data_IF_340317599213
#
_entry.id   IF_340317599213
#
_cell.length_a   1.000
_cell.length_b   1.000
_cell.length_c   1.000
_cell.angle_alpha   90.00
_cell.angle_beta   90.00
_cell.angle_gamma   90.00
#
_symmetry.space_group_name_H-M   'P 1'
#
loop_
_entity.id
_entity.type
_entity.pdbx_description
1 polymer ?
#
# COMPACT_ATOMS: atom_id res chain seq x y z
N UNK A 1 -21.77 -9.07 -9.12
CA UNK A 1 -20.69 -10.01 -8.90
C UNK A 1 -18.66 -9.28 -8.77
N UNK A 2 -17.90 -9.48 -7.96
CA UNK A 2 -16.49 -9.06 -7.87
C UNK A 2 -16.25 -9.91 -8.83
N UNK A 3 -15.38 -8.55 -8.94
CA UNK A 3 -14.13 -9.20 -10.41
C UNK A 3 -13.78 -10.88 -10.52
N UNK A 4 -13.26 -11.42 -11.03
CA UNK A 4 -12.37 -12.80 -10.98
C UNK A 4 -11.20 -11.93 -11.11
N UNK A 5 -10.33 -12.69 -9.61
CA UNK A 5 -8.98 -11.69 -9.53
C UNK A 5 -7.96 -12.24 -10.35
N UNK A 6 -6.81 -11.46 -10.80
CA UNK A 6 -6.46 -11.93 -12.17
C UNK A 6 -5.24 -13.16 -11.27
N UNK A 7 -5.01 -13.72 -11.84
CA UNK A 7 -3.95 -15.16 -11.36
C UNK A 7 -2.37 -14.76 -10.74
N UNK A 8 -2.00 -13.41 -11.15
CA UNK A 8 -1.35 -12.87 -11.16
C UNK A 8 -1.18 -12.19 -9.83
N UNK A 9 -2.05 -11.88 -9.07
CA UNK A 9 -2.72 -11.05 -7.93
C UNK A 9 -2.42 -12.37 -6.84
N UNK A 10 -3.28 -13.51 -7.19
CA UNK A 10 -3.20 -14.21 -6.32
C UNK A 10 -1.77 -15.18 -6.13
N UNK A 11 -1.38 -15.28 -7.10
CA UNK A 11 0.36 -15.93 -6.95
C UNK A 11 1.41 -15.05 -6.09
N UNK A 12 0.88 -13.40 -6.12
CA UNK A 12 2.04 -12.61 -5.69
C UNK A 12 1.46 -12.89 -3.94
N UNK A 13 0.07 -12.79 -3.48
CA UNK A 13 -0.29 -13.00 -2.76
C UNK A 13 0.16 -14.35 -1.75
N UNK A 14 -0.05 -15.61 -2.40
CA UNK A 14 0.33 -16.82 -1.81
C UNK A 14 1.68 -16.40 -1.80
N UNK A 15 2.77 -15.97 -2.63
CA UNK A 15 4.24 -15.67 -2.59
C UNK A 15 4.46 -14.92 -1.32
N UNK A 16 4.22 -13.84 -0.60
CA UNK A 16 3.89 -13.28 0.42
C UNK A 16 3.91 -14.06 1.83
N UNK A 17 2.87 -14.86 1.40
CA UNK A 17 2.51 -15.56 2.57
C UNK A 17 3.57 -16.72 2.75
N UNK A 18 3.76 -17.07 2.01
CA UNK A 18 5.03 -18.36 2.02
C UNK A 18 6.24 -17.50 2.63
N UNK A 19 6.58 -16.48 2.10
CA UNK A 19 7.29 -15.26 3.35
C UNK A 19 7.47 -15.19 4.24
N UNK A 20 6.16 -15.19 4.76
CA UNK A 20 5.96 -14.42 6.08
C UNK A 20 6.10 -16.21 6.66
N UNK A 21 5.85 -17.04 6.44
CA UNK A 21 5.79 -18.02 7.62
C UNK A 21 7.51 -18.08 7.23
N UNK A 22 8.20 -18.24 6.42
CA UNK A 22 9.71 -18.53 6.87
C UNK A 22 10.48 -17.19 7.01
N UNK A 23 9.88 -16.27 7.69
CA UNK A 23 10.03 -15.00 8.56
C UNK A 23 10.36 -15.72 9.98
N UNK A 24 8.68 -16.19 10.05
CA UNK A 24 8.16 -17.19 11.03
C UNK A 24 9.02 -18.14 12.11
N UNK A 25 9.06 -18.73 11.00
CA UNK A 25 10.00 -19.96 11.32
C UNK A 25 11.74 -19.61 11.65
N UNK A 26 12.09 -19.09 11.17
CA UNK A 26 13.26 -18.36 11.88
C UNK A 26 13.10 -17.70 13.46
N UNK A 27 12.04 -16.48 13.49
CA UNK A 27 11.78 -15.94 14.48
C UNK A 27 11.51 -17.01 15.36
N UNK A 28 11.12 -18.10 15.45
CA UNK A 28 10.64 -19.21 16.08
C UNK A 28 12.03 -20.35 16.41
N UNK A 29 13.19 -19.79 15.83
CA UNK A 29 14.24 -20.87 15.59
C UNK A 29 14.08 -22.16 15.09
N UNK A 30 13.28 -22.68 14.60
CA UNK A 30 12.63 -23.92 13.86
C UNK A 30 13.84 -24.39 12.78
N UNK A 31 14.23 -22.97 12.15
CA UNK A 31 15.34 -22.69 10.87
C UNK A 31 16.46 -21.70 11.16
N UNK A 32 17.40 -21.85 11.61
CA UNK A 32 18.27 -20.84 11.52
C UNK A 32 18.82 -19.95 10.67
N UNK A 33 18.78 -20.72 9.47
CA UNK A 33 19.80 -20.23 8.50
C UNK A 33 18.36 -19.70 7.24
N UNK A 34 18.68 -18.41 7.30
CA UNK A 34 18.11 -17.97 5.82
C UNK A 34 17.76 -18.89 4.54
N UNK A 35 18.61 -19.56 4.23
CA UNK A 35 19.11 -20.06 3.02
C UNK A 35 17.96 -21.69 3.11
N UNK A 36 18.32 -21.89 4.17
CA UNK A 36 17.63 -23.39 4.50
C UNK A 36 16.03 -23.15 4.49
N UNK A 37 15.47 -21.84 5.29
CA UNK A 37 14.33 -20.98 5.42
C UNK A 37 13.70 -21.11 3.97
N UNK A 38 14.73 -20.68 3.03
CA UNK A 38 14.02 -20.06 1.65
C UNK A 38 13.34 -21.63 1.16
N UNK A 39 14.55 -22.49 1.22
CA UNK A 39 14.58 -23.41 0.54
C UNK A 39 13.09 -24.53 1.07
N UNK A 40 12.87 -24.26 2.20
CA UNK A 40 11.85 -25.14 2.63
C UNK A 40 10.59 -24.37 2.40
N UNK A 41 10.57 -23.19 2.32
CA UNK A 41 9.13 -22.59 1.86
C UNK A 41 9.08 -22.38 0.49
N UNK A 42 10.18 -22.68 -0.56
CA UNK A 42 10.25 -22.50 -1.74
C UNK A 42 10.41 -20.98 -2.22
N UNK A 43 10.89 -19.92 -1.57
CA UNK A 43 10.72 -18.43 -1.60
C UNK A 43 12.65 -17.66 -1.93
N UNK A 44 12.50 -17.29 -2.85
CA UNK A 44 14.14 -16.93 -3.26
C UNK A 44 14.79 -16.30 -2.12
N UNK A 45 15.93 -16.27 -2.10
CA UNK A 45 16.60 -16.16 -0.82
C UNK A 45 16.60 -14.81 -0.62
N UNK A 46 16.95 -13.98 -1.66
CA UNK A 46 17.31 -12.71 -1.79
C UNK A 46 15.85 -12.40 -1.42
N UNK A 47 14.49 -12.30 -1.98
CA UNK A 47 13.45 -12.24 -1.29
C UNK A 47 13.37 -11.99 0.32
N UNK A 48 14.04 -13.27 0.29
CA UNK A 48 13.43 -13.31 2.40
C UNK A 48 14.76 -12.95 2.91
N UNK A 49 15.75 -12.38 2.31
CA UNK A 49 16.63 -11.19 2.97
C UNK A 49 16.46 -9.99 3.02
N UNK A 50 15.89 -9.64 1.91
CA UNK A 50 15.40 -8.07 1.81
C UNK A 50 14.24 -7.84 2.92
N UNK A 51 13.24 -9.06 3.16
CA UNK A 51 12.23 -8.91 4.29
C UNK A 51 12.60 -9.33 5.42
N UNK A 52 13.42 -9.80 6.09
CA UNK A 52 14.34 -9.35 6.98
C UNK A 52 14.81 -8.33 7.61
N UNK A 53 15.25 -7.68 6.56
CA UNK A 53 16.29 -6.07 6.35
C UNK A 53 15.25 -5.11 6.61
N UNK A 54 13.56 -5.98 6.77
CA UNK A 54 12.55 -4.56 7.11
C UNK A 54 11.99 -3.96 5.72
N UNK A 55 12.22 -5.03 4.60
CA UNK A 55 11.69 -4.08 2.78
C UNK A 55 10.14 -4.47 2.81
N UNK A 56 8.93 -4.02 3.17
CA UNK A 56 7.19 -4.10 2.64
C UNK A 56 7.47 -4.44 1.78
N UNK A 57 6.52 -5.31 1.36
CA UNK A 57 5.76 -5.85 -0.08
C UNK A 57 5.54 -4.45 -0.92
N UNK A 58 5.95 -4.76 -2.13
CA UNK A 58 5.11 -3.63 -3.20
C UNK A 58 3.57 -3.28 -3.55
N UNK A 59 2.59 -4.10 -2.64
CA UNK A 59 1.59 -3.79 -2.60
C UNK A 59 1.10 -3.02 -1.66
N UNK A 60 1.89 -3.17 -0.41
CA UNK A 60 1.54 -2.29 0.55
C UNK A 60 2.69 -0.71 0.73
N UNK A 61 3.70 -1.04 -0.38
CA UNK A 61 4.83 0.15 -0.49
C UNK A 61 3.70 1.22 -1.06
N UNK A 62 3.76 2.35 -0.63
CA UNK A 62 2.97 3.62 -0.89
C UNK A 62 3.80 4.31 -2.90
N UNK A 63 3.10 4.24 -3.74
CA UNK A 63 3.68 4.57 -5.03
C UNK A 63 4.48 5.99 -4.44
N UNK A 64 5.58 6.52 -5.25
CA UNK A 64 6.70 7.57 -5.01
C UNK A 64 6.00 8.81 -5.55
N UNK A 65 4.55 8.96 -6.08
CA UNK A 65 4.31 10.12 -6.97
C UNK A 65 2.79 10.47 -6.60
N UNK A 66 3.15 10.06 -4.81
CA UNK A 66 1.45 10.82 -4.41
C UNK A 66 1.90 11.85 -4.07
N UNK A 67 0.86 13.14 -4.29
CA UNK A 67 1.04 14.34 -3.67
C UNK A 67 0.42 15.11 -2.14
N UNK A 68 -0.43 14.13 -2.01
CA UNK A 68 -1.15 14.07 -0.90
C UNK A 68 -0.73 13.45 0.20
N UNK A 69 -0.28 13.79 1.27
CA UNK A 69 -0.71 12.54 2.51
C UNK A 69 -1.80 11.92 3.44
N UNK A 70 -1.16 10.43 3.87
CA UNK A 70 -2.10 9.55 3.73
C UNK A 70 -3.15 10.29 4.68
N UNK A 71 -2.90 11.46 5.35
CA UNK A 71 -3.96 12.05 6.92
C UNK A 71 -4.89 13.13 5.76
N UNK A 72 -4.10 13.89 5.03
CA UNK A 72 -5.25 14.45 3.83
C UNK A 72 -6.04 13.41 2.76
N UNK A 73 -5.81 12.45 2.43
CA UNK A 73 -6.59 11.67 1.94
C UNK A 73 -7.48 10.95 2.76
N UNK A 74 -7.35 10.76 3.82
CA UNK A 74 -8.60 10.63 4.35
C UNK A 74 -9.22 11.45 5.21
N UNK A 75 -8.76 12.54 4.82
CA UNK A 75 -9.61 13.31 5.63
C UNK A 75 -10.59 13.95 4.07
N UNK A 76 -9.89 13.56 2.90
CA UNK A 76 -10.83 13.96 1.67
C UNK A 76 -11.83 13.23 1.71
N UNK A 77 -11.66 11.82 1.96
CA UNK A 77 -12.73 10.46 1.79
C UNK A 77 -13.42 10.49 3.13
N UNK A 78 -13.30 10.97 4.50
CA UNK A 78 -14.00 11.19 4.80
C UNK A 78 -15.31 12.30 4.41
N UNK A 79 -14.86 13.57 3.96
CA UNK A 79 -15.71 14.63 3.70
C UNK A 79 -16.37 14.24 2.18
N UNK A 80 -15.73 12.92 1.45
CA UNK A 80 -16.86 12.80 0.02
C UNK A 80 -17.67 12.00 0.59
N UNK A 81 -17.70 11.06 1.59
CA UNK A 81 -18.48 10.23 2.00
C UNK A 81 -19.90 10.83 3.12
N UNK A 82 -19.68 12.14 4.03
CA UNK A 82 -19.93 12.74 4.36
C UNK A 82 -20.87 13.66 3.45
N UNK A 83 -20.60 13.85 2.51
CA UNK A 83 -21.41 14.49 1.34
C UNK A 83 -22.36 13.51 0.67
N UNK A 84 -21.77 12.22 0.61
CA UNK A 84 -22.73 11.14 0.06
C UNK A 84 -23.83 10.82 1.14
N UNK A 85 -23.63 11.14 2.32
CA UNK A 85 -24.64 10.36 3.52
C UNK A 85 -25.82 12.20 3.35
N UNK A 86 -25.23 13.10 2.87
CA UNK A 86 -25.96 14.24 2.63
C UNK A 86 -27.36 14.41 1.00
N UNK A 87 -26.86 13.31 0.68
CA UNK A 87 -27.77 12.86 -0.77
C UNK A 87 -26.49 13.76 -1.82
N UNK A 88 -25.66 14.63 -1.48
CA UNK A 88 -24.78 15.63 -2.62
C UNK A 88 -23.80 14.69 -3.21
N UNK A 89 -24.01 14.59 -4.85
CA UNK A 89 -22.82 13.86 -5.53
C UNK A 89 -21.40 14.54 -5.51
N UNK A 90 -20.41 14.21 -4.86
CA UNK A 90 -19.53 14.46 -5.35
C UNK A 90 -19.07 15.26 -6.44
N UNK A 91 -18.73 16.03 -7.33
CA UNK A 91 -18.18 16.67 -8.63
C UNK A 91 -16.25 16.02 -8.52
N UNK A 92 -15.93 15.49 -9.39
CA UNK A 92 -14.71 15.41 -9.75
C UNK A 92 -13.85 16.86 -9.60
N UNK A 93 -14.44 17.84 -9.80
CA UNK A 93 -14.14 19.75 -10.22
C UNK A 93 -14.17 19.57 -8.61
N UNK A 94 -15.12 19.50 -7.61
CA UNK A 94 -15.37 20.03 -6.26
C UNK A 94 -13.93 19.21 -5.37
N UNK A 95 -13.57 18.02 -5.81
CA UNK A 95 -12.60 17.03 -5.01
C UNK A 95 -11.93 17.64 -5.11
N UNK A 96 -11.12 17.80 -6.50
CA UNK A 96 -9.91 18.45 -7.22
C UNK A 96 -9.84 19.47 -6.53
N UNK A 97 -10.52 20.85 -5.83
CA UNK A 97 -10.69 22.12 -5.31
C UNK A 97 -10.31 21.97 -4.27
N UNK A 98 -10.59 20.99 -3.33
CA UNK A 98 -10.48 20.67 -1.69
C UNK A 98 -9.17 20.47 -1.64
N UNK A 99 -8.68 19.04 -2.37
CA UNK A 99 -7.21 18.87 -2.60
C UNK A 99 -6.06 19.93 -3.03
N UNK A 100 -6.27 20.61 -3.76
CA UNK A 100 -5.60 21.75 -4.34
C UNK A 100 -5.30 22.84 -2.58
N UNK A 101 -6.73 23.01 -2.51
CA UNK A 101 -6.78 23.72 -0.95
C UNK A 101 -6.20 23.43 -0.13
N UNK A 102 -6.18 21.77 0.10
CA UNK A 102 -5.19 21.20 1.40
C UNK A 102 -3.84 21.41 1.08
N UNK A 103 -3.29 20.96 -0.38
CA UNK A 103 -1.96 21.40 -0.81
C UNK A 103 -1.63 23.27 -0.50
N UNK A 104 -1.93 23.85 -0.77
CA UNK A 104 -2.06 24.98 -0.56
C UNK A 104 -2.00 25.48 1.08
N UNK A 105 -2.96 24.95 2.05
CA UNK A 105 -2.50 25.06 3.47
C UNK A 105 -1.33 24.40 3.93
N UNK A 106 -0.65 23.46 3.08
CA UNK A 106 0.57 22.76 3.81
C UNK A 106 1.49 23.72 3.28
N UNK A 107 1.68 24.58 2.63
CA UNK A 107 2.72 25.67 2.40
C UNK A 107 3.69 25.18 1.51
N UNK A 108 3.25 24.42 0.93
CA UNK A 108 4.27 23.99 -0.52
C UNK A 108 3.66 24.99 -1.40
N UNK A 109 4.85 26.36 -1.56
CA UNK A 109 4.34 27.18 -2.70
C UNK A 109 4.94 26.43 -4.02
N UNK A 110 4.88 25.59 -4.09
CA UNK A 110 4.84 25.05 -5.78
C UNK A 110 3.26 25.11 -6.67
N UNK A 111 3.24 25.18 -7.68
CA UNK A 111 1.46 24.51 -8.32
C UNK A 111 1.72 23.68 -8.82
N UNK A 112 1.42 22.52 -7.19
CA UNK A 112 0.71 21.16 -7.76
C UNK A 112 -0.07 20.93 -8.05
N UNK A 113 -0.99 21.34 -8.94
CA UNK A 113 -1.83 21.03 -9.48
C UNK A 113 -2.29 19.43 -9.79
N UNK A 114 -3.40 19.31 -8.45
CA UNK A 114 -3.77 17.62 -8.86
C UNK A 114 -4.61 17.70 -10.95
N UNK A 115 -4.04 17.20 -11.55
CA UNK A 115 -4.75 17.10 -13.06
C UNK A 115 -5.94 16.37 -13.00
#
# INVERSE_FOLDING_TARGET
MPPIRSQNAQKLEQQEGRILLAIQAIQNKDIPSIRQAAAHFQVPNSTLAMRLSGRTPRANSRVNNHKLTETEEESLLNWILDLDLRGLAPRPETVREIADLLLKERGDNLPKTVG
#
